data_IF_940822593555
#
_entry.id   IF_940822593555
#
_cell.length_a   1.000
_cell.length_b   1.000
_cell.length_c   1.000
_cell.angle_alpha   90.00
_cell.angle_beta   90.00
_cell.angle_gamma   90.00
#
_symmetry.space_group_name_H-M   'P 1'
#
loop_
_entity.id
_entity.type
_entity.pdbx_description
1 polymer ?
#
# COMPACT_ATOMS: atom_id res chain seq x y z
N UNK A 1 22.99 -1.05 -11.49
CA UNK A 1 21.64 -0.68 -11.35
C UNK A 1 21.73 -0.76 -9.66
N UNK A 2 21.01 0.35 -9.14
CA UNK A 2 20.49 0.34 -7.85
C UNK A 2 19.85 -1.04 -7.35
N UNK A 3 20.31 -1.75 -6.42
CA UNK A 3 19.54 -2.82 -5.71
C UNK A 3 18.10 -2.30 -5.36
N UNK A 4 17.23 -2.88 -5.31
CA UNK A 4 15.91 -3.05 -5.14
C UNK A 4 15.55 -3.32 -3.44
N UNK A 5 15.70 -2.48 -2.27
CA UNK A 5 15.35 -3.19 -1.00
C UNK A 5 14.02 -2.80 -0.52
N UNK A 6 13.40 -3.89 -0.35
CA UNK A 6 12.11 -3.93 0.27
C UNK A 6 12.44 -4.62 2.10
N UNK A 7 11.63 -3.46 2.88
CA UNK A 7 11.53 -3.33 3.99
C UNK A 7 10.77 -4.25 4.79
N UNK A 8 10.85 -5.19 5.68
CA UNK A 8 9.51 -5.85 6.27
C UNK A 8 9.55 -5.87 7.71
N UNK A 9 9.04 -6.27 8.79
CA UNK A 9 9.14 -5.99 10.34
C UNK A 9 8.77 -4.71 10.48
N UNK A 10 8.48 -4.75 12.01
CA UNK A 10 8.00 -3.39 13.00
C UNK A 10 9.05 -2.62 12.96
N UNK A 11 10.42 -2.36 13.11
CA UNK A 11 11.21 -1.23 13.05
C UNK A 11 11.02 -0.45 12.06
N UNK A 12 11.14 -1.23 10.46
CA UNK A 12 11.10 -0.52 9.44
C UNK A 12 9.50 0.29 9.00
N UNK A 13 8.61 -0.31 9.58
CA UNK A 13 7.24 0.10 9.75
C UNK A 13 7.11 1.19 10.24
N UNK A 14 7.50 1.19 11.76
CA UNK A 14 7.89 2.50 12.46
C UNK A 14 8.66 3.64 12.22
N UNK A 15 9.73 3.46 11.18
CA UNK A 15 10.70 4.25 10.76
C UNK A 15 9.97 4.84 10.02
N UNK A 16 8.88 4.45 8.65
CA UNK A 16 7.92 4.76 7.95
C UNK A 16 6.85 5.14 8.32
N UNK A 17 6.61 5.07 9.15
CA UNK A 17 5.26 6.25 9.82
C UNK A 17 5.86 6.95 10.06
N UNK A 18 6.57 7.21 11.06
CA UNK A 18 7.22 8.65 11.39
C UNK A 18 7.21 9.42 10.41
N UNK A 19 7.98 8.58 9.27
CA UNK A 19 8.24 9.66 7.67
C UNK A 19 6.84 9.62 7.48
N UNK A 20 5.85 9.05 7.43
CA UNK A 20 4.71 9.37 6.45
C UNK A 20 3.85 10.70 7.31
N UNK A 21 3.86 10.54 8.69
CA UNK A 21 3.58 11.91 9.29
C UNK A 21 4.56 13.12 9.40
N UNK A 22 5.23 12.76 8.96
CA UNK A 22 6.17 14.30 9.06
C UNK A 22 5.91 14.90 7.78
N UNK A 23 5.88 13.98 6.73
CA UNK A 23 5.68 14.16 5.11
C UNK A 23 4.76 15.09 4.52
N UNK A 24 3.69 14.59 5.84
CA UNK A 24 1.81 15.05 5.51
C UNK A 24 1.27 13.99 4.29
N UNK A 25 2.50 12.66 4.19
CA UNK A 25 1.82 11.51 3.17
C UNK A 25 -0.21 11.37 3.94
N UNK A 26 -1.01 11.85 2.83
CA UNK A 26 -2.15 11.06 2.68
C UNK A 26 -2.81 10.22 3.22
N UNK A 27 -2.08 9.12 2.87
CA UNK A 27 -2.40 7.99 3.43
C UNK A 27 -2.09 7.39 4.63
N UNK A 28 -2.76 6.57 5.41
CA UNK A 28 -2.08 5.73 6.64
C UNK A 28 -1.17 4.07 6.19
N UNK A 29 -1.24 3.66 5.09
CA UNK A 29 -1.20 2.22 4.37
C UNK A 29 0.39 2.78 4.58
N UNK A 30 1.13 1.21 4.37
CA UNK A 30 2.57 1.46 4.70
C UNK A 30 3.20 0.18 3.17
N UNK A 31 2.05 -0.65 3.31
CA UNK A 31 2.51 -1.34 2.08
C UNK A 31 2.31 -0.84 0.71
N UNK A 32 3.62 -1.60 0.17
CA UNK A 32 4.24 -0.38 -1.29
C UNK A 32 4.09 1.43 -0.80
N UNK A 33 4.83 1.42 0.15
CA UNK A 33 5.44 2.87 0.34
C UNK A 33 6.32 3.16 0.20
N UNK A 34 6.98 3.79 -1.02
CA UNK A 34 8.40 3.95 -1.29
C UNK A 34 8.84 5.28 -0.77
N UNK A 35 9.90 5.09 0.62
CA UNK A 35 10.62 5.97 1.34
C UNK A 35 12.03 6.21 0.15
N UNK A 36 12.37 7.35 0.47
CA UNK A 36 14.15 7.95 -0.34
C UNK A 36 14.81 7.62 1.08
N UNK A 37 15.81 7.22 0.87
CA UNK A 37 16.90 7.16 1.70
C UNK A 37 17.22 7.97 2.37
N UNK A 38 17.41 9.59 2.05
CA UNK A 38 17.34 10.57 2.73
C UNK A 38 16.43 10.90 3.66
N UNK A 39 14.91 10.73 3.29
CA UNK A 39 14.12 10.64 4.19
C UNK A 39 13.98 9.88 5.32
N UNK A 40 14.42 8.78 4.94
CA UNK A 40 14.64 7.98 6.08
C UNK A 40 15.48 7.62 7.05
N UNK A 41 16.72 8.47 6.27
CA UNK A 41 18.01 8.55 7.15
C UNK A 41 17.50 10.28 8.21
N UNK A 42 16.86 11.06 7.43
CA UNK A 42 16.88 11.90 8.73
C UNK A 42 15.50 11.65 10.06
N UNK A 43 14.44 10.78 9.67
CA UNK A 43 14.05 10.25 10.21
C UNK A 43 14.97 9.48 11.55
N UNK A 44 15.67 8.34 11.43
CA UNK A 44 16.75 7.91 12.08
C UNK A 44 17.44 8.83 13.05
N UNK A 45 18.33 10.11 12.15
CA UNK A 45 18.62 10.94 12.79
C UNK A 45 18.07 11.78 14.01
N UNK A 46 16.66 12.01 13.81
CA UNK A 46 16.05 12.13 15.29
C UNK A 46 15.68 11.84 15.64
N UNK A 47 15.64 10.34 15.71
CA UNK A 47 14.94 9.31 16.62
C UNK A 47 16.42 9.12 17.57
N UNK A 48 17.65 9.23 16.68
CA UNK A 48 18.79 8.62 17.49
C UNK A 48 19.25 10.53 18.26
N UNK A 49 18.62 10.87 18.00
CA UNK A 49 19.10 12.59 18.80
C UNK A 49 17.93 12.74 20.11
N UNK A 50 17.01 11.89 19.88
CA UNK A 50 16.06 12.36 20.98
C UNK A 50 16.02 11.39 22.34
N UNK A 51 15.91 11.87 23.35
CA UNK A 51 15.62 11.12 24.91
C UNK A 51 14.52 10.16 24.91
N UNK A 52 14.79 9.09 25.79
CA UNK A 52 13.35 7.94 26.24
C UNK A 52 11.64 8.76 25.86
N UNK A 53 12.09 9.40 26.83
CA UNK A 53 10.63 10.38 26.85
C UNK A 53 10.15 11.48 25.76
N UNK A 54 11.44 11.95 24.82
CA UNK A 54 10.66 12.30 23.42
C UNK A 54 10.05 11.52 22.33
N UNK A 55 11.01 10.46 22.71
CA UNK A 55 10.79 9.33 21.80
C UNK A 55 9.09 8.65 21.57
N UNK A 56 8.99 8.34 23.30
CA UNK A 56 7.34 8.16 23.27
C UNK A 56 6.03 9.18 22.57
N UNK A 57 6.89 10.57 22.52
CA UNK A 57 6.44 11.32 21.95
C UNK A 57 5.89 11.43 20.44
N UNK A 58 7.20 11.02 19.59
CA UNK A 58 7.30 10.72 18.06
C UNK A 58 6.13 10.43 17.36
N UNK A 59 4.76 11.32 16.64
CA UNK A 59 4.01 11.10 15.95
C UNK A 59 4.45 9.90 14.92
N UNK A 60 3.25 8.32 15.26
CA UNK A 60 3.60 7.14 14.01
C UNK A 60 4.80 6.18 15.02
N UNK A 61 5.00 6.53 16.02
CA UNK A 61 6.03 5.86 16.72
C UNK A 61 5.29 4.94 17.54
N UNK A 62 5.04 3.77 17.52
CA UNK A 62 4.38 2.71 18.53
C UNK A 62 5.03 2.48 20.06
N UNK A 63 4.36 3.29 21.14
CA UNK A 63 4.94 3.44 22.57
C UNK A 63 5.10 2.38 22.74
N UNK A 64 5.49 1.08 22.74
CA UNK A 64 6.06 -0.26 22.88
C UNK A 64 7.60 -0.23 22.01
N UNK A 65 7.68 0.32 21.24
CA UNK A 65 9.21 0.65 20.39
C UNK A 65 9.96 1.66 20.67
N UNK A 66 9.49 2.31 21.57
CA UNK A 66 10.04 3.78 21.78
C UNK A 66 12.04 3.56 22.29
N UNK A 67 12.05 1.99 23.08
CA UNK A 67 13.13 1.80 23.89
C UNK A 67 14.18 1.32 23.07
N UNK A 68 13.81 0.07 22.32
CA UNK A 68 14.70 -0.80 21.28
C UNK A 68 14.58 -0.24 19.89
N UNK A 69 13.72 0.92 19.55
CA UNK A 69 13.78 1.35 18.11
C UNK A 69 15.84 1.88 17.70
N UNK A 70 16.30 2.52 18.28
CA UNK A 70 17.38 3.00 17.97
C UNK A 70 18.46 1.98 17.62
N UNK A 71 18.43 0.61 17.97
CA UNK A 71 18.98 -0.46 17.87
C UNK A 71 18.37 -0.54 16.20
N UNK A 72 17.55 -0.78 16.34
CA UNK A 72 16.67 -0.71 15.48
C UNK A 72 17.23 0.00 13.66
N UNK A 73 17.06 1.27 14.64
CA UNK A 73 17.10 2.17 13.22
C UNK A 73 18.97 2.67 12.59
N UNK A 74 19.76 2.16 13.84
CA UNK A 74 20.99 2.00 13.34
C UNK A 74 21.39 0.55 12.40
N UNK A 75 21.02 -0.34 11.96
CA UNK A 75 20.86 -1.35 11.92
C UNK A 75 20.30 -0.95 10.22
N UNK A 76 19.27 -0.19 10.27
CA UNK A 76 18.71 0.39 9.17
C UNK A 76 20.03 1.20 7.85
N UNK A 77 20.18 2.07 8.82
CA UNK A 77 21.13 3.24 8.87
C UNK A 77 22.24 2.75 7.83
N UNK A 78 23.16 1.33 8.59
CA UNK A 78 24.12 0.57 8.28
C UNK A 78 23.64 -0.36 6.23
N UNK A 79 22.37 -0.67 6.86
CA UNK A 79 21.66 -1.50 5.58
C UNK A 79 21.82 -0.05 3.96
N UNK A 80 21.55 1.09 4.25
CA UNK A 80 21.06 1.80 3.17
C UNK A 80 22.40 2.25 3.30
N UNK A 81 23.36 2.43 3.95
CA UNK A 81 24.73 3.27 3.81
C UNK A 81 25.98 2.10 2.99
N UNK A 82 25.71 0.57 3.21
CA UNK A 82 26.07 -0.44 2.79
C UNK A 82 25.76 -0.85 0.87
N UNK A 83 24.26 -0.52 1.28
CA UNK A 83 23.76 -0.89 -0.34
C UNK A 83 23.57 0.13 -1.62
N UNK A 84 24.30 1.31 -0.47
CA UNK A 84 23.61 2.69 -1.40
C UNK A 84 22.58 3.27 -2.06
N UNK A 85 21.40 1.89 -1.51
CA UNK A 85 20.07 1.91 -2.22
C UNK A 85 18.99 3.51 -2.49
N UNK A 86 18.84 4.06 -3.07
CA UNK A 86 18.37 5.44 -3.34
C UNK A 86 16.79 5.44 -2.43
N UNK A 87 16.26 4.40 -2.10
CA UNK A 87 15.15 4.42 -1.98
C UNK A 87 14.25 2.82 -1.22
N UNK A 88 13.52 3.04 -0.11
CA UNK A 88 13.25 1.66 0.14
C UNK A 88 11.69 1.67 0.15
N UNK A 89 11.11 0.11 -0.55
CA UNK A 89 9.53 0.05 0.04
C UNK A 89 9.60 -0.82 1.15
N UNK A 90 8.54 -0.55 1.62
CA UNK A 90 7.66 -0.51 2.92
C UNK A 90 6.76 -1.81 2.33
N UNK A 91 7.01 -3.07 2.96
CA UNK A 91 5.71 -4.39 3.28
C UNK A 91 5.11 -4.46 4.14
N UNK A 92 3.58 -3.94 3.93
CA UNK A 92 2.68 -4.80 4.55
C UNK A 92 2.71 -5.86 5.68
N UNK A 93 2.87 -7.26 4.83
CA UNK A 93 2.91 -8.67 5.02
C UNK A 93 4.15 -8.80 5.61
N UNK A 94 3.80 -10.05 6.54
CA UNK A 94 5.25 -9.72 6.96
C UNK A 94 6.02 -11.39 6.76
N UNK A 95 6.89 -12.12 7.73
CA UNK A 95 7.37 -13.95 7.09
C UNK A 95 6.18 -14.97 6.94
N UNK A 96 5.24 -14.79 7.88
CA UNK A 96 4.23 -15.41 8.38
C UNK A 96 3.13 -15.35 6.34
N UNK A 97 2.78 -14.33 6.45
CA UNK A 97 2.52 -14.43 4.67
C UNK A 97 2.91 -14.41 3.80
N UNK A 98 4.54 -14.49 3.55
CA UNK A 98 5.10 -15.24 2.46
C UNK A 98 5.51 -16.43 2.60
N UNK A 99 5.13 -17.07 4.29
CA UNK A 99 5.31 -18.77 3.78
C UNK A 99 3.67 -19.35 3.60
N UNK A 100 2.87 -18.26 4.23
CA UNK A 100 0.94 -18.84 3.41
C UNK A 100 1.07 -19.09 2.29
N UNK A 101 1.62 -17.63 1.72
CA UNK A 101 1.43 -17.97 0.33
C UNK A 101 2.63 -18.75 -0.60
N UNK A 102 3.82 -18.94 -0.46
CA UNK A 102 4.72 -20.43 -0.80
C UNK A 102 4.24 -21.36 -0.78
N UNK A 103 3.58 -21.89 0.39
CA UNK A 103 2.18 -23.45 0.45
C UNK A 103 1.38 -23.13 -0.40
N UNK A 104 0.59 -21.93 -0.31
CA UNK A 104 -0.84 -22.24 -0.86
C UNK A 104 -0.74 -21.97 -2.45
N UNK A 105 0.10 -21.21 -3.04
CA UNK A 105 0.46 -21.15 -4.47
C UNK A 105 0.46 -22.14 -5.28
N UNK A 106 1.21 -22.93 -4.38
CA UNK A 106 1.74 -24.38 -5.74
C UNK A 106 0.80 -25.53 -5.58
N UNK A 107 -0.44 -24.99 -4.43
CA UNK A 107 -1.42 -26.11 -4.46
C UNK A 107 -2.83 -25.42 -5.07
N UNK A 108 -3.16 -24.28 -5.10
CA UNK A 108 -4.42 -23.96 -5.00
C UNK A 108 -4.52 -22.73 -6.07
N UNK A 109 -3.07 -22.16 -6.55
CA UNK A 109 -3.27 -21.49 -7.72
C UNK A 109 -3.07 -22.22 -9.09
N UNK A 110 -4.17 -22.50 -9.43
CA UNK A 110 -4.78 -23.00 -10.92
C UNK A 110 -4.41 -21.83 -12.05
N UNK A 111 -4.85 -20.65 -11.30
CA UNK A 111 -4.84 -19.48 -12.31
C UNK A 111 -3.50 -18.30 -12.23
N UNK A 112 -2.65 -18.90 -13.32
CA UNK A 112 -1.56 -17.61 -13.45
C UNK A 112 -1.82 -16.51 -14.00
N UNK A 113 -3.22 -15.89 -13.87
CA UNK A 113 -3.35 -14.54 -14.01
C UNK A 113 -3.51 -13.77 -12.79
N UNK A 114 -3.18 -14.67 -11.59
CA UNK A 114 -3.02 -13.53 -10.57
C UNK A 114 -1.47 -13.37 -10.08
N UNK A 115 -0.53 -14.00 -11.02
CA UNK A 115 0.88 -13.76 -11.35
C UNK A 115 0.58 -12.35 -12.28
N UNK A 116 -0.04 -11.83 -12.76
CA UNK A 116 0.10 -10.95 -13.91
C UNK A 116 -0.23 -9.65 -13.42
N UNK A 117 -1.27 -9.41 -11.99
CA UNK A 117 -1.80 -8.22 -12.06
C UNK A 117 -2.64 -8.70 -10.33
N UNK A 118 -1.53 -8.63 -9.22
CA UNK A 118 -1.84 -8.84 -8.20
C UNK A 118 -3.13 -7.52 -7.44
N UNK A 119 -3.41 -6.44 -7.62
CA UNK A 119 -3.46 -5.53 -7.40
C UNK A 119 -5.08 -5.77 -8.14
N UNK A 120 -5.36 -5.90 -9.34
CA UNK A 120 -6.57 -6.06 -10.01
C UNK A 120 -7.09 -7.27 -9.38
N UNK A 121 -6.04 -8.44 -9.17
CA UNK A 121 -6.94 -9.72 -8.08
C UNK A 121 -7.70 -9.19 -6.69
N UNK A 122 -6.92 -8.35 -5.76
CA UNK A 122 -6.99 -8.11 -4.58
C UNK A 122 -8.08 -7.23 -4.39
N UNK A 123 -8.35 -6.31 -5.55
CA UNK A 123 -10.10 -5.63 -5.73
C UNK A 123 -11.12 -6.62 -5.76
N UNK A 124 -10.87 -7.40 -7.00
CA UNK A 124 -11.72 -8.00 -7.60
C UNK A 124 -12.45 -9.38 -6.41
N UNK A 125 -11.27 -9.47 -5.51
CA UNK A 125 -11.15 -10.21 -4.38
C UNK A 125 -12.26 -9.41 -2.98
N UNK A 126 -11.73 -8.34 -2.70
CA UNK A 126 -12.17 -7.49 -1.89
C UNK A 126 -13.66 -6.94 -2.30
N UNK A 127 -14.10 -6.68 -3.52
CA UNK A 127 -15.39 -6.44 -4.26
C UNK A 127 -16.79 -7.54 -4.27
N UNK A 128 -15.97 -8.75 -4.62
CA UNK A 128 -16.73 -9.76 -4.11
C UNK A 128 -17.75 -9.93 -2.88
N UNK A 129 -16.70 -9.76 -1.59
CA UNK A 129 -17.08 -10.38 -0.07
C UNK A 129 -17.76 -8.85 -0.03
N UNK A 130 -18.23 -8.07 -0.85
CA UNK A 130 -19.27 -6.86 -0.61
C UNK A 130 -21.02 -7.04 -0.81
N UNK A 131 -21.57 -7.17 0.29
CA UNK A 131 -23.10 -7.58 -0.39
C UNK A 131 -23.48 -6.39 -1.10
N UNK A 132 -23.40 -6.20 -1.95
CA UNK A 132 -23.93 -4.93 -3.24
C UNK A 132 -25.29 -5.55 -3.40
N UNK A 133 -26.23 -4.91 -4.12
CA UNK A 133 -27.36 -5.30 -4.58
C UNK A 133 -26.83 -5.40 -6.09
N UNK A 134 -26.60 -4.44 -6.71
CA UNK A 134 -26.14 -4.01 -8.71
C UNK A 134 -24.99 -4.17 -8.71
N UNK A 135 -24.89 -5.57 -8.88
CA UNK A 135 -23.38 -5.88 -9.95
C UNK A 135 -23.56 -5.75 -11.37
N UNK A 136 -23.89 -5.96 -11.69
CA UNK A 136 -24.71 -5.32 -13.38
C UNK A 136 -24.24 -3.89 -13.74
N UNK A 137 -25.01 -3.17 -12.88
CA UNK A 137 -24.65 -1.96 -12.45
C UNK A 137 -22.92 -1.44 -12.89
N UNK A 138 -22.54 -1.94 -11.78
CA UNK A 138 -20.60 -1.58 -11.65
C UNK A 138 -20.42 -2.40 -12.71
N UNK A 139 -20.47 -3.72 -13.42
CA UNK A 139 -19.94 -4.40 -14.60
C UNK A 139 -20.09 -3.28 -15.71
N UNK A 140 -21.40 -3.08 -15.99
CA UNK A 140 -21.58 -2.00 -17.23
C UNK A 140 -21.46 -0.58 -16.83
N UNK A 141 -20.81 -0.28 -15.95
CA UNK A 141 -20.13 1.25 -16.00
C UNK A 141 -18.53 0.85 -16.05
N UNK A 142 -18.59 -0.31 -15.75
CA UNK A 142 -16.47 -0.09 -15.80
C UNK A 142 -16.45 -0.64 -17.04
N UNK A 143 -17.02 -1.56 -17.60
CA UNK A 143 -16.83 -1.56 -18.70
C UNK A 143 -16.95 -0.51 -19.69
N UNK A 144 -18.24 0.57 -19.77
CA UNK A 144 -18.04 1.49 -20.29
C UNK A 144 -17.18 2.55 -20.09
N UNK A 145 -16.88 2.72 -19.18
CA UNK A 145 -15.50 3.58 -18.63
C UNK A 145 -13.74 3.22 -19.18
N UNK A 146 -13.71 1.69 -19.36
CA UNK A 146 -12.58 1.13 -19.37
C UNK A 146 -12.90 1.31 -22.02
N UNK A 147 -13.80 0.98 -22.14
CA UNK A 147 -14.02 1.50 -23.78
C UNK A 147 -13.51 3.10 -23.81
N UNK A 148 -13.94 3.69 -23.21
CA UNK A 148 -14.01 4.93 -23.44
C UNK A 148 -12.37 5.29 -23.34
N UNK A 149 -11.64 5.27 -22.24
CA UNK A 149 -10.25 5.64 -21.96
C UNK A 149 -9.13 4.51 -22.75
N UNK A 150 -10.03 3.46 -23.70
CA UNK A 150 -8.97 2.74 -24.56
C UNK A 150 -8.89 3.56 -26.05
N UNK A 151 -10.52 4.38 -26.35
CA UNK A 151 -10.32 5.10 -27.32
C UNK A 151 -9.84 6.36 -26.86
N UNK A 152 -9.42 6.93 -26.05
CA UNK A 152 -8.69 8.42 -25.50
C UNK A 152 -7.25 7.85 -25.29
N UNK A 153 -6.69 6.86 -24.67
CA UNK A 153 -5.36 6.43 -24.52
C UNK A 153 -4.35 7.10 -25.19
N UNK A 154 -5.07 6.91 -26.62
CA UNK A 154 -3.44 7.36 -27.82
C UNK A 154 -3.40 8.82 -27.89
N UNK A 155 -4.45 9.38 -27.71
CA UNK A 155 -4.47 10.69 -28.34
C UNK A 155 -4.03 11.64 -27.01
N UNK A 156 -4.35 11.39 -25.60
CA UNK A 156 -4.09 12.19 -24.82
C UNK A 156 -2.53 11.42 -24.11
N UNK A 157 -2.36 10.33 -24.96
CA UNK A 157 -0.69 9.25 -24.27
C UNK A 157 -0.99 8.77 -22.63
N UNK A 158 -2.38 8.74 -22.60
CA UNK A 158 -2.44 7.74 -20.80
C UNK A 158 -1.33 6.51 -20.97
N UNK A 159 -1.30 6.45 -19.93
CA UNK A 159 -0.22 5.21 -19.54
C UNK A 159 -1.00 4.16 -19.06
N UNK A 160 -0.28 2.60 -19.31
CA UNK A 160 -1.18 1.27 -18.90
C UNK A 160 -1.71 1.72 -17.76
N UNK A 161 -0.87 2.10 -16.59
CA UNK A 161 -1.17 1.96 -15.25
C UNK A 161 -2.42 2.51 -14.61
N UNK A 162 -2.75 3.66 -15.76
CA UNK A 162 -4.22 4.28 -15.06
C UNK A 162 -5.24 3.30 -16.08
N UNK A 163 -4.92 2.39 -16.99
CA UNK A 163 -6.04 1.85 -16.97
C UNK A 163 -6.90 0.69 -16.17
N UNK A 164 -5.82 0.63 -15.50
CA UNK A 164 -5.66 -1.19 -14.09
C UNK A 164 -6.49 0.40 -13.25
N UNK A 165 -6.48 1.16 -12.73
CA UNK A 165 -6.43 2.35 -11.24
C UNK A 165 -8.02 2.83 -11.94
N UNK A 166 -8.04 2.93 -13.16
CA UNK A 166 -9.86 3.00 -13.69
C UNK A 166 -10.87 2.29 -13.31
N UNK A 167 -10.16 0.59 -13.64
CA UNK A 167 -10.81 -0.81 -13.53
C UNK A 167 -11.15 -0.66 -12.15
N UNK A 168 -9.77 -0.59 -11.47
CA UNK A 168 -10.65 -0.95 -9.79
C UNK A 168 -11.53 0.59 -9.65
N UNK A 169 -11.18 2.06 -10.05
CA UNK A 169 -12.25 2.81 -9.56
C UNK A 169 -13.43 2.62 -9.89
N UNK A 170 -14.13 1.29 -10.97
CA UNK A 170 -14.99 1.22 -11.78
C UNK A 170 -15.68 0.07 -11.07
N UNK A 171 -14.57 -0.93 -10.43
CA UNK A 171 -15.05 -1.74 -9.24
C UNK A 171 -15.60 -1.13 -8.21
N UNK A 172 -15.07 -0.51 -7.57
CA UNK A 172 -15.20 0.27 -6.27
C UNK A 172 -16.28 1.28 -6.00
N UNK A 173 -16.94 2.03 -7.50
CA UNK A 173 -17.04 3.35 -6.95
C UNK A 173 -18.97 3.58 -6.15
N UNK A 174 -19.33 2.01 -6.18
CA UNK A 174 -20.45 1.86 -4.74
C UNK A 174 -20.32 1.27 -4.43
N UNK A 175 -18.78 0.55 -3.48
CA UNK A 175 -18.90 -0.13 -2.35
C UNK A 175 -19.23 0.62 -1.26
N UNK A 176 -19.48 1.81 -1.35
CA UNK A 176 -20.02 2.85 0.08
C UNK A 176 -21.54 2.66 -0.18
N UNK A 177 -22.19 2.17 -1.12
CA UNK A 177 -23.83 1.66 -1.00
C UNK A 177 -24.07 0.85 0.44
N UNK A 178 -23.19 -0.23 0.88
CA UNK A 178 -23.23 -1.39 1.58
C UNK A 178 -23.41 -0.74 3.01
N UNK A 179 -22.76 0.87 3.17
CA UNK A 179 -22.97 2.02 4.21
C UNK A 179 -24.12 2.88 4.36
N UNK A 180 -24.29 3.32 3.20
CA UNK A 180 -25.58 3.98 3.05
C UNK A 180 -25.59 4.27 1.33
N UNK A 181 -26.95 4.70 0.96
CA UNK A 181 -26.92 5.53 -0.50
C UNK A 181 -26.28 6.31 -0.65
N UNK A 182 -26.93 7.40 0.31
CA UNK A 182 -26.96 8.76 0.12
C UNK A 182 -25.23 9.38 0.88
N UNK A 183 -24.60 9.96 0.18
CA UNK A 183 -23.15 9.92 0.07
C UNK A 183 -22.38 9.13 -0.27
N UNK A 184 -22.70 7.67 -0.50
CA UNK A 184 -21.94 6.23 -0.95
C UNK A 184 -20.22 6.47 -1.31
N UNK A 185 -20.03 8.21 -2.39
CA UNK A 185 -19.02 8.02 -2.77
C UNK A 185 -17.88 8.66 -1.65
N UNK A 186 -18.36 9.04 -0.64
CA UNK A 186 -17.42 9.53 0.42
C UNK A 186 -16.91 7.98 1.09
N UNK A 187 -18.22 7.37 1.16
CA UNK A 187 -17.95 5.93 1.62
C UNK A 187 -17.54 4.95 1.14
N UNK A 188 -17.52 4.65 -0.12
CA UNK A 188 -16.81 4.33 -1.18
C UNK A 188 -15.18 4.00 -0.96
N UNK A 189 -15.01 6.06 -1.20
CA UNK A 189 -13.70 6.55 -0.95
C UNK A 189 -12.92 6.05 0.67
N UNK A 190 -13.16 6.11 1.79
CA UNK A 190 -13.14 5.76 2.97
C UNK A 190 -12.99 4.27 3.25
N UNK A 191 -13.85 3.03 2.67
CA UNK A 191 -14.03 1.38 2.23
C UNK A 191 -12.50 1.45 1.51
N UNK A 192 -12.45 1.81 0.52
CA UNK A 192 -11.09 1.80 -0.29
C UNK A 192 -9.65 2.20 0.02
N UNK A 193 -9.79 3.11 0.80
CA UNK A 193 -8.42 4.16 1.23
C UNK A 193 -8.25 3.02 2.68
N UNK A 194 -8.90 2.50 3.64
CA UNK A 194 -9.07 1.49 4.67
C UNK A 194 -9.48 -0.42 4.50
N UNK A 195 -9.59 -0.48 3.27
CA UNK A 195 -9.85 -1.97 2.46
C UNK A 195 -7.98 -2.80 2.78
N UNK A 196 -7.88 -3.94 2.68
CA UNK A 196 -6.67 -4.47 2.85
C UNK A 196 -6.78 -5.01 1.36
N UNK A 197 -6.17 -3.91 0.23
CA UNK A 197 -5.69 -4.15 -0.94
C UNK A 197 -4.41 -4.10 -1.14
N UNK A 198 -3.67 -5.49 -1.77
CA UNK A 198 -2.49 -5.67 -1.73
C UNK A 198 -1.84 -5.17 -3.30
N UNK A 199 -0.86 -4.89 -3.54
CA UNK A 199 -0.25 -4.60 -5.47
C UNK A 199 -0.28 -3.14 -5.45
N UNK A 200 -0.29 -1.92 -4.52
CA UNK A 200 -0.70 -0.65 -4.69
C UNK A 200 0.60 -0.14 -4.66
#
# INVERSE_FOLDING_TARGET
>A
SPIPVIGIGGTIRNLAKIHQRYSGYPLSKLHNYKVSSQGLLSVIHMILKSSPEERRKIPGLSAERGDIINAGALIVREILTLTKAESLTISGCGLREGLFYHWYDPIYDKNKELQHNMLLSSVRNYYSTLPLKDHDHTRYVTALALSMFDQWRKIYQMPDRMRTLLHMAGLLHDAGQVINYYSHARHSAYMTANAHIFGW
#
